data_IF_160053792831
#
_entry.id   IF_160053792831
#
_cell.length_a   1.000
_cell.length_b   1.000
_cell.length_c   1.000
_cell.angle_alpha   90.00
_cell.angle_beta   90.00
_cell.angle_gamma   90.00
#
_symmetry.space_group_name_H-M   'P 1'
#
loop_
_entity.id
_entity.type
_entity.pdbx_description
1 polymer ?
#
# COMPACT_ATOMS: atom_id res chain seq x y z
N UNK A 1 -20.83 3.48 -29.33
CA UNK A 1 -19.43 3.24 -29.73
C UNK A 1 -19.55 1.68 -30.76
N UNK A 2 -19.05 1.65 -31.82
CA UNK A 2 -18.94 0.39 -32.65
C UNK A 2 -18.49 -1.30 -32.00
N UNK A 3 -17.51 -1.73 -31.42
CA UNK A 3 -17.07 -2.06 -30.29
C UNK A 3 -15.76 -1.73 -29.08
N UNK A 4 -16.88 -1.40 -27.93
CA UNK A 4 -15.69 -1.06 -26.70
C UNK A 4 -14.74 -2.14 -26.52
N UNK A 5 -14.90 -3.35 -26.77
CA UNK A 5 -13.70 -4.21 -26.09
C UNK A 5 -12.55 -4.33 -27.01
N UNK A 6 -12.42 -3.49 -28.47
CA UNK A 6 -11.29 -3.37 -28.91
C UNK A 6 -10.71 -2.23 -27.78
N UNK A 7 -11.06 -1.24 -27.79
CA UNK A 7 -10.28 -0.33 -26.36
C UNK A 7 -9.85 -0.80 -25.18
N UNK A 8 -10.63 -1.70 -24.82
CA UNK A 8 -9.84 -2.63 -23.64
C UNK A 8 -8.89 -3.67 -24.20
N UNK A 9 -8.94 -4.13 -24.69
CA UNK A 9 -7.41 -5.00 -25.30
C UNK A 9 -6.31 -3.73 -25.92
N UNK A 10 -6.81 -3.12 -26.36
CA UNK A 10 -5.40 -2.12 -26.77
C UNK A 10 -4.80 -1.46 -25.53
N UNK A 11 -5.81 -1.28 -24.51
CA UNK A 11 -5.12 -0.57 -23.37
C UNK A 11 -4.57 -1.47 -22.42
N UNK A 12 -4.88 -2.74 -22.26
CA UNK A 12 -4.36 -4.10 -21.69
C UNK A 12 -2.76 -4.53 -22.60
N UNK A 13 -2.43 -4.26 -23.62
CA UNK A 13 -1.71 -4.56 -24.57
C UNK A 13 -0.73 -3.42 -24.22
N UNK A 14 -0.69 -2.14 -24.18
CA UNK A 14 -0.18 -1.50 -24.03
C UNK A 14 0.63 -1.21 -22.07
N UNK A 15 -0.17 -1.48 -21.58
CA UNK A 15 0.13 -2.00 -20.08
C UNK A 15 1.06 -3.01 -19.92
N UNK A 16 0.49 -3.77 -20.54
CA UNK A 16 1.28 -5.05 -20.33
C UNK A 16 3.08 -4.51 -21.42
N UNK A 17 2.65 -4.20 -22.48
CA UNK A 17 4.35 -3.58 -22.92
C UNK A 17 5.26 -2.88 -22.03
N UNK A 18 4.35 -1.76 -20.75
CA UNK A 18 4.95 -1.11 -20.37
C UNK A 18 5.43 -1.66 -18.93
N UNK A 19 4.79 -2.59 -18.64
CA UNK A 19 5.48 -3.69 -17.41
C UNK A 19 6.52 -4.25 -18.14
N UNK A 20 6.85 -5.01 -18.96
CA UNK A 20 7.82 -5.99 -19.84
C UNK A 20 8.94 -4.95 -19.73
N UNK A 21 8.81 -3.58 -20.02
CA UNK A 21 9.77 -2.46 -20.45
C UNK A 21 10.22 -2.61 -18.88
N UNK A 22 9.39 -2.07 -17.92
CA UNK A 22 10.31 -1.52 -16.34
C UNK A 22 10.40 -2.77 -15.83
N UNK A 23 9.94 -4.50 -15.90
CA UNK A 23 10.75 -4.81 -15.39
C UNK A 23 12.01 -5.01 -15.45
N UNK A 24 12.28 -4.68 -17.12
CA UNK A 24 13.89 -5.32 -17.70
C UNK A 24 14.74 -3.72 -17.37
N UNK A 25 14.13 -2.44 -16.80
CA UNK A 25 14.69 -1.90 -16.22
C UNK A 25 15.35 -1.78 -14.72
N UNK A 26 14.45 -2.30 -13.96
CA UNK A 26 13.93 -2.57 -12.57
C UNK A 26 15.37 -3.47 -12.26
N UNK A 27 15.32 -4.77 -13.26
CA UNK A 27 16.73 -5.62 -12.98
C UNK A 27 18.38 -5.34 -13.39
N UNK A 28 18.47 -4.44 -14.94
CA UNK A 28 19.45 -3.31 -14.73
C UNK A 28 19.89 -3.03 -13.74
N UNK A 29 18.91 -1.81 -13.23
CA UNK A 29 19.37 -1.05 -12.06
C UNK A 29 19.37 -1.79 -10.92
N UNK A 30 19.08 -2.80 -10.42
CA UNK A 30 19.18 -3.72 -9.34
C UNK A 30 21.02 -4.02 -9.49
N UNK A 31 21.09 -5.14 -11.12
CA UNK A 31 22.62 -5.31 -10.64
C UNK A 31 23.86 -4.70 -11.07
N UNK A 32 23.03 -3.08 -11.45
CA UNK A 32 24.19 -2.01 -11.37
C UNK A 32 24.59 -1.19 -10.48
N UNK A 33 23.64 -1.33 -9.67
CA UNK A 33 23.40 0.02 -8.29
C UNK A 33 22.83 -0.60 -7.19
N UNK A 34 22.41 -1.77 -7.18
CA UNK A 34 21.65 -2.47 -5.70
C UNK A 34 20.32 -1.52 -5.50
N UNK A 35 19.60 -0.63 -6.21
CA UNK A 35 18.59 0.34 -6.30
C UNK A 35 17.47 -0.49 -6.25
N UNK A 36 16.21 -0.19 -5.46
CA UNK A 36 14.96 -1.05 -5.71
C UNK A 36 14.13 -0.28 -6.67
N UNK A 37 14.49 0.97 -6.17
CA UNK A 37 13.07 2.25 -6.82
C UNK A 37 13.79 3.28 -7.99
N UNK A 38 13.56 3.46 -8.73
CA UNK A 38 13.64 4.33 -9.85
C UNK A 38 14.41 5.90 -9.16
N UNK A 39 12.99 6.58 -8.98
CA UNK A 39 13.15 7.43 -7.84
C UNK A 39 13.10 7.32 -6.51
N UNK A 40 14.33 8.39 -5.98
CA UNK A 40 14.46 8.22 -4.58
C UNK A 40 13.91 8.71 -3.61
N UNK A 41 13.77 7.73 -2.26
CA UNK A 41 12.75 8.49 -1.28
C UNK A 41 13.12 8.12 -0.03
N UNK A 42 12.51 8.39 1.13
CA UNK A 42 13.22 8.04 2.39
C UNK A 42 11.78 7.97 3.15
N UNK A 43 11.91 7.17 4.11
CA UNK A 43 10.85 7.17 5.36
C UNK A 43 10.66 8.14 6.20
N UNK A 44 9.97 8.88 6.44
CA UNK A 44 9.81 10.33 7.43
C UNK A 44 8.38 10.19 8.14
N UNK A 45 8.72 11.01 9.02
CA UNK A 45 7.32 10.94 10.25
C UNK A 45 6.82 12.28 9.25
N UNK A 46 5.84 12.76 8.81
CA UNK A 46 4.62 13.45 9.17
C UNK A 46 4.72 14.35 10.10
N UNK A 47 4.01 15.96 10.65
CA UNK A 47 3.42 16.86 11.52
C UNK A 47 2.05 15.94 12.06
N UNK A 48 1.93 14.68 11.81
CA UNK A 48 1.04 14.45 12.03
C UNK A 48 1.44 13.07 12.77
N UNK A 49 2.66 12.82 12.71
CA UNK A 49 3.28 11.16 13.33
C UNK A 49 3.13 10.38 12.47
N UNK A 50 2.41 10.78 11.44
CA UNK A 50 2.20 8.82 10.32
C UNK A 50 3.81 8.86 9.52
N UNK A 51 4.38 8.08 9.88
CA UNK A 51 4.99 7.05 9.03
C UNK A 51 4.50 7.52 7.13
N UNK A 52 5.80 8.30 6.27
CA UNK A 52 5.23 8.01 5.25
C UNK A 52 6.37 8.07 4.03
N UNK A 53 5.94 7.68 2.94
CA UNK A 53 7.07 7.94 2.31
C UNK A 53 7.39 8.48 1.50
N UNK A 54 8.69 9.38 1.69
CA UNK A 54 8.82 10.78 0.64
C UNK A 54 9.60 10.90 -0.26
N UNK A 55 9.31 11.05 -1.84
CA UNK A 55 10.00 11.36 -2.58
C UNK A 55 10.36 12.19 -2.69
N UNK A 56 11.68 12.27 -3.33
CA UNK A 56 12.57 13.54 -3.41
C UNK A 56 12.04 13.97 -4.58
N UNK A 57 12.16 15.19 -4.86
CA UNK A 57 12.17 16.04 -5.56
C UNK A 57 13.58 16.34 -6.29
N UNK A 58 13.57 16.53 -7.54
CA UNK A 58 14.74 17.37 -8.27
C UNK A 58 14.50 19.36 -7.99
N UNK A 59 15.77 19.34 -7.37
CA UNK A 59 16.27 20.87 -7.03
C UNK A 59 17.38 21.28 -7.96
N UNK A 60 17.07 23.14 -8.18
CA UNK A 60 18.84 23.42 -8.81
C UNK A 60 19.66 23.97 -7.49
N UNK A 61 18.89 23.97 -6.62
CA UNK A 61 19.91 24.89 -5.24
C UNK A 61 19.53 23.17 -4.06
N UNK A 62 20.56 23.36 -2.96
CA UNK A 62 20.50 22.45 -2.06
C UNK A 62 19.32 22.93 -0.87
N UNK A 63 19.24 21.68 -0.36
CA UNK A 63 17.97 21.91 0.53
C UNK A 63 18.06 22.88 1.88
N UNK A 64 19.18 23.43 2.09
CA UNK A 64 19.36 24.16 3.49
C UNK A 64 19.10 25.71 2.93
N UNK A 65 19.17 25.96 1.63
CA UNK A 65 18.95 27.21 1.10
C UNK A 65 17.41 27.14 0.42
N UNK A 66 16.58 25.89 0.49
CA UNK A 66 15.26 26.30 -0.27
C UNK A 66 14.12 26.93 1.12
N UNK A 67 14.07 28.01 0.58
CA UNK A 67 12.98 28.80 1.57
C UNK A 67 11.80 27.93 1.94
N UNK A 68 11.58 27.31 0.63
CA UNK A 68 10.57 26.24 0.59
C UNK A 68 10.23 24.82 0.81
N UNK A 69 11.71 24.12 0.93
CA UNK A 69 11.59 22.89 1.51
C UNK A 69 11.75 23.11 3.23
N UNK A 70 12.68 24.13 3.72
CA UNK A 70 12.74 24.36 5.19
C UNK A 70 11.47 24.69 6.00
N UNK A 71 10.44 25.21 5.36
CA UNK A 71 9.11 25.56 5.86
C UNK A 71 8.30 24.11 6.16
N UNK A 72 8.74 23.33 5.73
CA UNK A 72 8.06 21.89 5.17
C UNK A 72 8.63 20.76 6.80
N UNK A 73 8.05 20.53 7.86
CA UNK A 73 8.21 19.93 8.82
C UNK A 73 8.27 18.51 8.64
N UNK A 74 9.67 17.50 9.12
CA UNK A 74 9.42 16.28 8.82
C UNK A 74 9.50 15.45 10.27
N UNK A 75 8.86 16.18 11.34
CA UNK A 75 8.61 15.88 12.90
C UNK A 75 7.76 16.04 13.54
N UNK A 76 7.20 15.38 14.62
CA UNK A 76 5.56 15.43 15.30
C UNK A 76 6.09 15.89 16.56
N UNK A 77 4.98 17.10 17.25
CA UNK A 77 5.43 17.08 18.53
C UNK A 77 5.15 16.40 19.47
N UNK A 78 5.21 15.93 20.99
CA UNK A 78 4.37 15.20 21.33
C UNK A 78 2.82 15.30 21.72
N UNK A 79 2.52 16.10 21.89
CA UNK A 79 0.89 16.99 21.80
C UNK A 79 0.22 15.70 20.42
N UNK A 80 0.81 15.50 19.30
CA UNK A 80 0.02 14.43 18.40
C UNK A 80 -0.04 12.72 19.06
N UNK A 81 0.87 12.65 20.13
CA UNK A 81 0.92 10.96 20.57
C UNK A 81 -0.56 10.87 21.16
N UNK A 82 -1.08 11.55 21.46
CA UNK A 82 -2.87 11.06 21.77
C UNK A 82 -3.37 11.04 20.86
N UNK A 83 -3.47 11.47 19.70
CA UNK A 83 -4.20 11.41 18.35
C UNK A 83 -3.66 10.21 18.01
N UNK A 84 -2.67 9.80 17.87
CA UNK A 84 -2.05 8.57 16.96
C UNK A 84 -2.66 7.78 18.07
N UNK A 85 -2.71 7.49 19.30
CA UNK A 85 -3.19 6.52 19.72
C UNK A 85 -4.49 6.53 19.98
N UNK A 86 -5.28 7.35 19.65
CA UNK A 86 -6.58 7.19 18.80
C UNK A 86 -7.31 6.72 17.89
N UNK A 87 -6.11 7.15 17.09
CA UNK A 87 -6.17 6.78 15.73
C UNK A 87 -5.82 4.38 16.20
N UNK A 88 -4.64 4.46 16.52
CA UNK A 88 -4.58 3.35 16.79
C UNK A 88 -6.17 2.13 17.72
N UNK A 89 -6.48 2.54 18.49
CA UNK A 89 -7.57 2.28 19.15
C UNK A 89 -8.45 2.30 18.07
N UNK A 90 -8.66 3.33 17.24
CA UNK A 90 -10.28 3.03 16.36
C UNK A 90 -9.79 2.03 15.44
N UNK A 91 -8.62 1.42 14.45
CA UNK A 91 -7.85 0.80 13.55
C UNK A 91 -8.35 -0.55 14.66
N UNK A 92 -8.12 -0.86 15.41
CA UNK A 92 -8.31 -2.11 16.47
C UNK A 92 -9.52 -2.79 16.62
N UNK A 93 -10.34 -1.51 16.82
CA UNK A 93 -11.67 -1.77 16.94
C UNK A 93 -12.68 -2.34 15.91
N UNK A 94 -11.92 -1.54 14.41
CA UNK A 94 -12.75 -1.92 13.08
C UNK A 94 -12.33 -3.54 13.10
N UNK A 95 -10.92 -3.57 13.40
CA UNK A 95 -10.29 -4.83 12.79
C UNK A 95 -11.10 -6.30 13.76
N UNK A 96 -11.50 -6.11 14.99
CA UNK A 96 -12.00 -6.32 15.68
C UNK A 96 -13.55 -6.77 15.29
N UNK A 97 -14.31 -5.84 14.83
CA UNK A 97 -15.41 -6.16 14.69
C UNK A 97 -15.62 -6.77 13.06
N UNK A 98 -14.57 -6.69 11.94
CA UNK A 98 -14.54 -7.51 11.08
C UNK A 98 -13.97 -8.92 11.33
N UNK A 99 -13.24 -9.35 11.89
CA UNK A 99 -13.06 -10.34 11.92
C UNK A 99 -14.14 -11.10 12.97
N UNK A 100 -14.73 -10.31 14.04
CA UNK A 100 -16.01 -11.13 14.55
C UNK A 100 -17.57 -11.49 13.18
N UNK A 101 -17.46 -10.38 12.53
CA UNK A 101 -18.45 -10.84 11.45
C UNK A 101 -17.93 -11.58 10.19
N UNK A 102 -16.58 -11.79 10.13
CA UNK A 102 -16.47 -13.39 9.47
C UNK A 102 -16.75 -14.06 9.87
N UNK A 103 -15.97 -14.19 11.03
CA UNK A 103 -16.75 -15.85 11.92
C UNK A 103 -18.29 -15.63 12.13
N UNK A 104 -18.99 -15.16 12.71
CA UNK A 104 -20.39 -15.17 11.88
C UNK A 104 -20.99 -15.33 11.10
N UNK A 105 -20.20 -14.65 9.62
CA UNK A 105 -20.60 -15.17 8.58
C UNK A 105 -19.97 -16.83 8.33
N UNK A 106 -18.98 -17.25 8.96
CA UNK A 106 -18.47 -18.73 8.76
C UNK A 106 -19.19 -20.01 8.96
N UNK A 107 -19.56 -19.25 10.41
CA UNK A 107 -20.98 -19.90 11.34
C UNK A 107 -22.16 -20.50 10.83
N UNK A 108 -22.64 -19.42 9.91
CA UNK A 108 -23.72 -19.25 9.97
C UNK A 108 -24.14 -19.81 8.23
N UNK A 109 -22.77 -19.85 7.48
CA UNK A 109 -22.34 -20.70 6.57
C UNK A 109 -22.63 -22.25 6.57
N UNK A 110 -21.35 -22.69 7.51
CA UNK A 110 -21.63 -23.81 7.43
C UNK A 110 -23.13 -24.34 8.13
N UNK A 111 -23.64 -23.64 9.05
CA UNK A 111 -25.55 -24.41 9.13
C UNK A 111 -26.02 -24.34 7.97
N UNK A 112 -25.89 -23.35 7.10
CA UNK A 112 -26.11 -23.79 5.72
C UNK A 112 -26.19 -24.94 4.76
N UNK A 113 -25.08 -25.01 5.10
CA UNK A 113 -24.50 -26.37 4.04
C UNK A 113 -23.24 -26.98 4.91
N UNK A 114 -23.80 -28.00 5.47
CA UNK A 114 -23.46 -28.69 6.64
C UNK A 114 -22.39 -29.72 6.03
N UNK A 115 -22.26 -30.27 4.52
CA UNK A 115 -21.14 -30.90 3.97
C UNK A 115 -19.83 -30.33 3.79
N UNK A 116 -20.00 -28.77 3.80
CA UNK A 116 -18.87 -28.09 3.72
C UNK A 116 -17.53 -28.07 4.77
N UNK A 117 -18.75 -28.52 5.93
CA UNK A 117 -17.71 -28.62 7.56
C UNK A 117 -17.17 -30.11 7.18
N UNK A 118 -17.41 -31.13 6.34
CA UNK A 118 -16.83 -32.68 6.65
C UNK A 118 -15.75 -32.56 5.46
N UNK A 119 -15.93 -31.90 4.41
CA UNK A 119 -15.16 -31.50 3.41
C UNK A 119 -13.44 -30.82 3.99
N UNK A 120 -14.17 -29.54 4.85
CA UNK A 120 -12.52 -29.02 5.97
C UNK A 120 -11.95 -30.15 6.79
N UNK A 121 -12.54 -31.27 7.56
CA UNK A 121 -12.19 -32.18 8.14
C UNK A 121 -11.54 -33.14 7.74
N UNK A 122 -11.74 -33.91 6.11
CA UNK A 122 -11.14 -34.09 5.37
C UNK A 122 -9.64 -33.63 4.62
N UNK A 123 -9.69 -32.34 4.72
CA UNK A 123 -8.60 -31.81 3.80
C UNK A 123 -7.31 -31.44 4.99
N UNK A 124 -7.64 -31.94 6.56
CA UNK A 124 -6.44 -31.46 7.40
C UNK A 124 -6.12 -33.12 7.69
N UNK A 125 -5.99 -34.23 7.00
CA UNK A 125 -5.87 -35.52 7.09
C UNK A 125 -5.10 -35.77 6.48
#
# INVERSE_FOLDING_TARGET
MPSPERLEKVVESMDALDKVVQEREDALRLLQTGQEKARPGAWRKDIFGRIIWHKFKQWPIPWHLNKRYNRKRFFAMPYVERFERLRREKQARIQARKKHLEKKKAEKLKEKFPHLAEAQKSSLV
#
